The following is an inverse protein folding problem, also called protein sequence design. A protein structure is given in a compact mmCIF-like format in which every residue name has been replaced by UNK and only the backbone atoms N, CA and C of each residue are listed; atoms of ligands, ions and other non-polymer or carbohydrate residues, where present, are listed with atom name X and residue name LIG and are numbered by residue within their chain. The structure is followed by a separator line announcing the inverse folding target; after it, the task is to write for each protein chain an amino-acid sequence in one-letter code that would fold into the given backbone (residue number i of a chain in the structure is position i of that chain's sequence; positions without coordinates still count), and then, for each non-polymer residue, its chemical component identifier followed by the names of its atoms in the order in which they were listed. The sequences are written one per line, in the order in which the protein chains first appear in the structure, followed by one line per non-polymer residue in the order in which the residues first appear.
data_IF_426614820058
#
_entry.id   IF_426614820058
#
_cell.length_a   1.000
_cell.length_b   1.000
_cell.length_c   1.000
_cell.angle_alpha   90.00
_cell.angle_beta   90.00
_cell.angle_gamma   90.00
#
_symmetry.space_group_name_H-M   'P 1'
#
loop_
_entity.id
_entity.type
_entity.pdbx_description
1 polymer ?
#
# COMPACT_ATOMS: atom_id res chain seq x y z
N UNK A 1 -0.40 9.19 12.65
CA UNK A 1 0.08 9.56 11.54
C UNK A 1 0.58 10.60 11.07
N UNK A 2 2.19 10.14 10.21
CA UNK A 2 2.89 11.47 9.53
C UNK A 2 2.92 11.08 8.27
N UNK A 3 3.31 12.75 7.75
CA UNK A 3 3.26 12.68 5.71
C UNK A 3 3.31 13.78 5.19
N UNK A 4 3.42 14.03 3.97
CA UNK A 4 3.29 14.83 3.26
C UNK A 4 2.74 15.05 1.70
N UNK A 5 1.57 15.36 1.17
CA UNK A 5 0.80 15.83 2.13
C UNK A 5 -0.34 14.49 3.15
N UNK A 6 -1.14 15.06 4.20
CA UNK A 6 -1.28 14.13 4.45
C UNK A 6 -2.87 14.13 5.26
N UNK A 7 -3.87 15.73 4.62
CA UNK A 7 -4.74 16.11 5.17
C UNK A 7 -6.22 15.04 4.43
N UNK A 8 -5.72 13.94 3.14
CA UNK A 8 -6.82 13.60 2.83
C UNK A 8 -7.11 12.24 3.10
N UNK A 9 -5.93 11.83 3.89
CA UNK A 9 -5.78 10.43 4.64
C UNK A 9 -6.69 9.81 5.77
N UNK A 10 -7.45 8.90 5.12
CA UNK A 10 -8.30 8.34 6.08
C UNK A 10 -7.59 7.27 7.26
N UNK A 11 -6.44 7.11 7.33
CA UNK A 11 -6.10 6.05 8.31
C UNK A 11 -6.76 6.86 9.85
N UNK A 12 -6.96 8.29 10.15
CA UNK A 12 -7.12 8.75 11.33
C UNK A 12 -8.99 8.02 11.57
N UNK A 13 -9.86 7.88 10.28
CA UNK A 13 -11.38 7.44 10.36
C UNK A 13 -11.40 6.45 11.01
N UNK A 14 -10.09 5.35 10.57
CA UNK A 14 -10.11 3.83 10.64
C UNK A 14 -9.41 3.47 12.16
N UNK A 15 -8.75 4.27 12.51
CA UNK A 15 -7.96 3.90 13.74
C UNK A 15 -9.12 4.47 14.72
N UNK A 16 -9.81 5.46 14.64
CA UNK A 16 -10.50 6.11 15.66
C UNK A 16 -11.73 5.20 15.54
N UNK A 17 -12.24 4.70 15.23
CA UNK A 17 -13.42 3.37 14.68
C UNK A 17 -12.64 2.28 15.60
N UNK A 18 -11.55 2.10 15.55
CA UNK A 18 -11.14 1.10 15.95
C UNK A 18 -11.11 1.22 17.62
N UNK A 19 -10.30 2.39 17.87
CA UNK A 19 -9.89 2.71 19.55
C UNK A 19 -11.40 2.61 19.84
N UNK A 20 -12.59 3.45 19.32
CA UNK A 20 -13.77 3.43 19.96
C UNK A 20 -14.75 1.42 20.29
N UNK A 21 -14.71 1.35 19.31
CA UNK A 21 -15.18 -0.46 19.60
C UNK A 21 -14.67 -0.98 20.37
N UNK A 22 -12.72 -0.80 20.83
CA UNK A 22 -12.49 -1.32 21.74
C UNK A 22 -12.43 -0.86 22.94
N UNK A 23 -13.27 0.23 23.10
CA UNK A 23 -13.18 1.04 24.43
C UNK A 23 -12.09 1.82 24.98
N UNK A 24 -11.28 2.15 23.94
CA UNK A 24 -10.09 2.59 24.26
C UNK A 24 -10.08 4.01 24.17
N UNK A 25 -10.87 4.70 25.10
CA UNK A 25 -11.41 5.98 25.40
C UNK A 25 -10.65 7.32 25.31
N UNK A 26 -9.33 6.41 25.86
CA UNK A 26 -7.43 7.84 26.34
C UNK A 26 -6.79 7.60 24.94
N UNK A 27 -7.25 6.55 23.72
CA UNK A 27 -6.42 6.54 22.91
C UNK A 27 -7.23 7.83 21.49
N UNK A 28 -5.88 8.69 20.75
CA UNK A 28 -6.13 9.36 20.14
C UNK A 28 -5.43 8.95 18.99
N UNK A 29 -5.97 9.49 17.68
CA UNK A 29 -5.15 9.05 16.35
C UNK A 29 -4.81 10.74 15.29
N UNK A 30 -4.27 11.51 15.31
CA UNK A 30 -4.11 12.41 14.51
C UNK A 30 -2.94 12.47 12.78
N UNK A 31 -3.12 13.39 12.37
CA UNK A 31 -2.11 14.01 11.74
C UNK A 31 -1.32 14.53 11.68
N UNK A 32 -0.23 14.27 11.43
CA UNK A 32 1.24 15.25 11.74
C UNK A 32 1.70 15.68 10.03
N UNK A 33 2.01 16.62 9.71
CA UNK A 33 1.82 17.43 8.47
C UNK A 33 3.64 17.28 8.73
N UNK A 34 4.29 16.47 7.76
CA UNK A 34 5.90 15.89 8.18
C UNK A 34 6.96 15.35 6.96
N UNK A 35 7.54 15.77 6.60
CA UNK A 35 8.43 15.68 5.73
C UNK A 35 9.37 14.66 5.61
N UNK A 36 10.42 13.88 5.23
CA UNK A 36 11.79 12.97 5.37
C UNK A 36 12.21 13.20 6.06
N UNK A 37 12.99 14.23 5.74
CA UNK A 37 14.05 14.97 6.56
C UNK A 37 13.79 15.48 7.85
N UNK A 38 12.31 15.81 7.98
CA UNK A 38 11.89 17.03 9.72
C UNK A 38 11.26 15.33 10.62
N UNK A 39 11.46 13.86 9.86
CA UNK A 39 11.31 12.64 10.48
C UNK A 39 11.63 12.46 11.88
N UNK A 40 13.05 12.73 11.97
CA UNK A 40 13.99 12.27 12.91
C UNK A 40 13.91 13.12 14.48
N UNK A 41 13.49 14.42 13.80
CA UNK A 41 13.29 15.50 14.97
C UNK A 41 12.20 15.08 15.19
N UNK A 42 10.97 15.17 14.58
CA UNK A 42 10.01 14.68 15.32
C UNK A 42 9.74 13.43 16.20
N UNK A 43 10.36 12.42 15.85
CA UNK A 43 10.61 11.22 16.46
C UNK A 43 10.78 11.04 18.03
N UNK A 44 12.05 12.10 18.12
CA UNK A 44 13.00 12.38 19.14
C UNK A 44 12.14 13.25 19.88
N UNK A 45 11.23 14.24 19.61
CA UNK A 45 10.30 14.61 20.58
C UNK A 45 9.14 13.84 21.35
N UNK A 46 9.17 13.43 20.40
CA UNK A 46 8.52 12.30 21.27
C UNK A 46 7.87 11.69 22.19
N UNK A 47 6.87 12.20 23.47
CA UNK A 47 6.94 11.23 24.88
C UNK A 47 6.82 9.82 24.28
N UNK A 48 6.64 9.64 26.01
CA UNK A 48 6.27 7.84 26.45
C UNK A 48 4.51 7.67 25.86
N UNK A 49 3.80 8.34 25.87
CA UNK A 49 2.56 8.29 25.60
C UNK A 49 2.14 8.44 24.17
N UNK A 50 3.57 8.36 23.23
CA UNK A 50 3.13 7.52 21.68
C UNK A 50 3.02 6.22 21.69
N UNK A 51 2.18 5.40 21.28
CA UNK A 51 2.64 3.82 21.17
C UNK A 51 2.51 3.72 19.36
N UNK A 52 3.20 4.74 19.14
CA UNK A 52 3.66 4.35 17.52
C UNK A 52 2.97 5.40 16.54
N UNK A 53 3.63 5.57 15.23
CA UNK A 53 3.07 6.40 13.99
C UNK A 53 3.43 5.30 12.66
N UNK A 54 2.04 5.52 11.90
CA UNK A 54 1.71 5.29 10.71
C UNK A 54 2.23 5.96 9.86
N UNK A 55 3.42 5.98 8.58
CA UNK A 55 4.11 6.43 8.01
C UNK A 55 3.84 6.81 6.61
N UNK A 56 3.39 7.73 5.69
CA UNK A 56 3.15 7.88 4.21
C UNK A 56 4.30 8.35 3.36
N UNK A 57 4.00 8.45 2.14
CA UNK A 57 5.05 9.44 1.51
C UNK A 57 5.22 10.86 2.25
N UNK A 58 6.82 11.16 1.93
CA UNK A 58 7.84 10.91 1.72
C UNK A 58 8.25 10.19 2.75
N UNK A 59 8.48 9.77 4.20
CA UNK A 59 8.73 9.38 5.14
C UNK A 59 9.18 8.10 5.05
N UNK A 60 8.60 6.81 4.14
CA UNK A 60 8.84 5.55 4.88
C UNK A 60 9.89 5.08 4.52
N UNK A 61 11.47 5.96 3.64
CA UNK A 61 12.43 4.97 4.19
C UNK A 61 13.38 5.47 4.97
N UNK A 62 13.02 6.84 5.39
CA UNK A 62 13.70 7.79 6.59
C UNK A 62 13.47 7.12 7.90
N UNK A 63 11.60 6.67 7.72
CA UNK A 63 11.03 5.72 9.24
C UNK A 63 12.10 4.32 9.13
N UNK A 64 12.76 3.78 8.08
CA UNK A 64 13.22 2.50 8.14
C UNK A 64 14.20 2.93 9.07
N UNK A 65 15.23 3.72 8.17
CA UNK A 65 16.55 3.80 8.48
C UNK A 65 16.39 4.97 10.27
N UNK A 66 15.90 5.10 10.71
CA UNK A 66 15.57 5.68 12.23
C UNK A 66 15.29 4.66 13.12
N UNK A 67 14.54 3.47 12.99
CA UNK A 67 14.35 2.60 13.78
C UNK A 67 15.46 1.72 14.29
N UNK A 68 15.19 1.40 15.65
CA UNK A 68 16.08 0.72 16.46
C UNK A 68 16.43 -1.14 16.22
N UNK A 69 15.20 -0.75 15.59
CA UNK A 69 14.86 -2.69 16.06
C UNK A 69 13.49 -2.49 14.11
N UNK A 70 14.12 -3.48 13.01
CA UNK A 70 13.25 -3.36 12.32
C UNK A 70 12.72 -4.43 11.20
N UNK A 71 11.75 -5.42 10.92
CA UNK A 71 11.13 -6.23 10.77
C UNK A 71 11.86 -6.56 9.28
N UNK A 72 11.68 -8.10 9.49
CA UNK A 72 12.32 -8.52 8.10
C UNK A 72 11.58 -8.43 6.40
N UNK A 73 10.15 -7.88 6.91
CA UNK A 73 9.72 -7.33 5.75
C UNK A 73 9.74 -5.70 5.27
N UNK A 74 10.10 -5.18 6.42
CA UNK A 74 10.25 -3.92 6.09
C UNK A 74 11.68 -3.53 5.57
N UNK A 75 12.79 -4.40 6.01
CA UNK A 75 14.03 -4.72 5.55
C UNK A 75 14.15 -5.08 4.17
N UNK A 76 13.42 -6.07 3.88
CA UNK A 76 13.44 -6.31 2.51
C UNK A 76 13.04 -5.53 1.43
N UNK A 77 11.55 -4.69 2.05
CA UNK A 77 10.78 -4.03 1.05
C UNK A 77 11.90 -2.71 1.05
N UNK A 78 12.84 -2.24 1.83
CA UNK A 78 13.52 -0.71 2.14
C UNK A 78 12.89 0.35 2.72
N UNK A 79 11.77 0.19 2.97
CA UNK A 79 10.83 0.98 3.96
C UNK A 79 9.74 0.17 4.59
N UNK A 80 9.37 1.54 6.10
CA UNK A 80 8.72 1.40 6.86
C UNK A 80 7.03 1.85 6.43
N UNK A 81 6.23 1.76 6.52
CA UNK A 81 4.90 2.43 7.46
C UNK A 81 4.36 2.49 8.51
N UNK A 82 4.96 2.25 9.04
CA UNK A 82 4.78 1.41 10.22
C UNK A 82 5.94 1.71 11.45
N UNK A 83 6.00 2.42 12.82
CA UNK A 83 6.90 2.32 13.72
C UNK A 83 5.80 2.32 14.77
N UNK A 84 6.43 1.69 15.87
CA UNK A 84 6.17 1.02 17.09
C UNK A 84 6.59 1.64 17.86
N UNK A 85 6.00 2.08 19.13
CA UNK A 85 6.72 2.40 20.43
C UNK A 85 7.36 1.07 21.50
N UNK A 86 8.36 0.45 21.46
CA UNK A 86 8.58 -0.42 22.37
C UNK A 86 8.53 -0.45 23.80
N UNK A 87 8.06 -1.12 25.05
CA UNK A 87 8.41 -1.03 26.50
C UNK A 87 9.58 -0.16 27.23
N UNK A 88 11.13 -0.92 26.23
CA UNK A 88 12.26 0.01 26.98
C UNK A 88 12.41 1.26 26.07
N UNK A 89 11.08 1.83 25.14
CA UNK A 89 11.50 3.19 24.21
C UNK A 89 11.84 2.82 23.50
N UNK A 90 12.88 1.60 22.81
CA UNK A 90 12.91 2.18 21.49
C UNK A 90 11.62 2.32 20.05
N UNK A 91 12.06 2.22 19.00
CA UNK A 91 11.16 2.38 17.79
C UNK A 91 11.62 1.15 17.03
N UNK A 92 10.61 0.39 16.93
CA UNK A 92 10.39 -0.73 16.05
C UNK A 92 9.85 -0.37 14.17
N UNK A 93 10.12 -0.42 13.48
CA UNK A 93 10.12 -0.54 12.17
C UNK A 93 9.24 -1.61 11.69
N UNK A 94 8.03 -1.62 11.37
CA UNK A 94 7.43 -2.77 10.27
C UNK A 94 6.37 -1.63 8.99
N UNK A 95 6.44 -3.06 8.11
CA UNK A 95 5.78 -2.57 6.98
C UNK A 95 4.53 -3.17 6.27
N UNK A 96 2.93 -2.60 6.97
CA UNK A 96 1.74 -3.25 6.96
C UNK A 96 1.46 -2.84 5.68
N UNK A 97 1.87 -2.43 4.65
CA UNK A 97 1.08 -2.60 3.49
C UNK A 97 1.68 -3.79 2.66
N UNK A 98 2.59 -4.44 3.05
CA UNK A 98 3.41 -5.53 2.72
C UNK A 98 1.82 -6.54 2.76
N UNK A 99 2.35 -6.75 4.36
CA UNK A 99 1.01 -7.60 4.63
C UNK A 99 -0.64 -7.53 4.34
N UNK A 100 -0.63 -6.09 4.15
CA UNK A 100 -2.62 -5.74 3.77
C UNK A 100 -2.34 -6.21 2.48
N UNK A 101 -1.37 -5.98 1.68
CA UNK A 101 -1.61 -6.42 -0.09
C UNK A 101 -1.32 -7.84 -0.34
N UNK A 102 -0.52 -8.54 0.54
CA UNK A 102 -0.70 -10.12 0.43
C UNK A 102 -1.83 -11.05 0.51
N UNK A 103 -2.67 -10.51 1.98
CA UNK A 103 -4.24 -10.56 1.94
C UNK A 103 -4.98 -9.97 1.41
N UNK A 104 -4.98 -9.07 0.86
CA UNK A 104 -6.10 -8.76 -0.05
C UNK A 104 -6.03 -8.86 -1.70
N UNK A 105 -4.98 -9.54 -1.53
CA UNK A 105 -4.73 -10.39 -3.28
C UNK A 105 -5.04 -11.63 -3.14
N UNK A 106 -4.39 -12.47 -2.04
CA UNK A 106 -4.90 -14.08 -1.31
C UNK A 106 -6.45 -14.08 -1.50
N UNK A 107 -7.08 -13.13 -0.84
CA UNK A 107 -8.44 -12.80 -1.09
C UNK A 107 -9.16 -12.97 -2.01
N UNK A 108 -8.37 -12.29 -3.19
CA UNK A 108 -8.51 -11.54 -4.52
C UNK A 108 -9.02 -13.08 -5.55
N UNK A 109 -7.61 -14.18 -4.56
CA UNK A 109 -7.60 -15.39 -5.56
C UNK A 109 -6.65 -15.54 -6.02
N UNK A 110 -5.14 -14.80 -5.93
CA UNK A 110 -3.84 -15.47 -6.94
C UNK A 110 -3.44 -16.21 -6.14
N UNK A 111 -2.84 -17.15 -6.27
CA UNK A 111 -1.97 -18.06 -6.43
C UNK A 111 -0.47 -18.17 -6.50
N UNK A 112 0.36 -18.82 -5.87
CA UNK A 112 1.83 -19.10 -6.03
C UNK A 112 2.15 -19.48 -7.83
N UNK A 113 3.27 -18.49 -7.84
CA UNK A 113 3.49 -18.69 -9.27
C UNK A 113 3.25 -17.91 -9.87
N UNK A 114 2.23 -16.73 -9.77
CA UNK A 114 1.49 -16.14 -10.61
C UNK A 114 2.91 -15.09 -11.20
N UNK A 115 2.54 -14.37 -12.22
CA UNK A 115 3.31 -13.31 -12.92
C UNK A 115 2.88 -12.15 -12.89
N UNK A 116 2.99 -11.24 -12.22
CA UNK A 116 3.07 -9.57 -11.76
C UNK A 116 3.51 -8.60 -12.32
N UNK A 117 2.62 -7.86 -12.91
CA UNK A 117 3.26 -6.93 -13.56
C UNK A 117 2.64 -5.41 -12.94
N UNK A 118 3.73 -4.60 -12.38
CA UNK A 118 3.62 -3.14 -11.97
C UNK A 118 3.81 -2.15 -12.57
N UNK A 119 2.65 -1.77 -12.66
CA UNK A 119 2.48 -0.17 -13.16
C UNK A 119 3.04 0.99 -12.31
N UNK A 120 4.32 1.57 -12.65
CA UNK A 120 4.95 2.83 -11.66
C UNK A 120 5.91 2.52 -10.63
N UNK A 121 6.83 2.59 -10.44
CA UNK A 121 8.05 2.58 -9.56
C UNK A 121 8.40 3.36 -8.41
N UNK A 122 7.15 3.72 -8.18
CA UNK A 122 7.11 5.07 -6.57
C UNK A 122 7.20 4.19 -5.19
N UNK A 123 7.13 4.85 -4.30
CA UNK A 123 7.33 4.09 -3.04
C UNK A 123 6.39 2.46 -2.80
N UNK A 124 5.27 2.77 -3.39
CA UNK A 124 4.68 1.55 -3.14
C UNK A 124 5.07 -0.01 -4.19
N UNK A 125 5.34 0.45 -5.34
CA UNK A 125 6.23 -0.49 -5.97
C UNK A 125 7.27 -1.12 -5.10
N UNK A 126 7.62 -0.92 -4.30
CA UNK A 126 8.57 -1.46 -2.82
C UNK A 126 7.84 -2.22 -2.29
N UNK A 127 6.26 -2.01 -1.92
CA UNK A 127 5.46 -3.08 -1.27
C UNK A 127 5.34 -3.83 -2.21
N UNK A 128 5.12 -3.76 -3.71
CA UNK A 128 4.45 -4.64 -4.31
C UNK A 128 5.31 -5.43 -4.79
N UNK A 129 6.66 -5.04 -5.35
CA UNK A 129 8.01 -6.68 -4.97
C UNK A 129 7.60 -7.54 -3.54
N UNK A 130 7.54 -6.86 -2.01
CA UNK A 130 7.75 -7.48 -1.51
C UNK A 130 6.16 -8.36 -1.21
N UNK A 131 5.59 -7.97 -1.79
CA UNK A 131 4.13 -8.97 -1.81
C UNK A 131 4.55 -9.99 -2.56
N UNK A 132 4.92 -9.74 -3.94
CA UNK A 132 5.07 -10.33 -5.10
C UNK A 132 6.38 -11.81 -5.18
N UNK A 133 6.96 -11.04 -4.15
CA UNK A 133 7.77 -12.10 -3.46
C UNK A 133 7.53 -13.03 -2.23
N UNK A 134 6.46 -12.53 -1.60
CA UNK A 134 5.54 -13.07 -0.17
C UNK A 134 4.74 -14.38 -0.44
N UNK A 135 3.66 -13.89 -2.14
CA UNK A 135 2.86 -14.66 -2.62
C UNK A 135 3.85 -16.01 -3.55
N UNK A 136 5.12 -16.34 -3.53
CA UNK A 136 6.09 -16.79 -4.00
C UNK A 136 5.46 -16.48 -5.80
N UNK A 137 5.18 -15.70 -6.57
CA UNK A 137 5.51 -15.02 -8.00
C UNK A 137 6.76 -15.60 -8.34
N UNK A 138 6.19 -15.95 -9.74
CA UNK A 138 7.36 -16.47 -11.15
C UNK A 138 8.48 -15.17 -11.35
N UNK A 139 7.91 -14.00 -11.30
CA UNK A 139 8.68 -13.15 -11.49
C UNK A 139 7.76 -11.40 -11.45
N UNK A 140 8.62 -10.50 -11.67
CA UNK A 140 7.77 -9.33 -11.69
C UNK A 140 8.46 -8.29 -12.77
N UNK A 141 7.30 -8.16 -14.08
CA UNK A 141 7.60 -7.01 -14.82
C UNK A 141 7.32 -5.66 -14.17
N UNK A 142 8.48 -4.28 -13.76
CA UNK A 142 8.20 -3.43 -13.85
C UNK A 142 8.08 -2.59 -14.73
N UNK A 143 6.55 -1.65 -14.77
CA UNK A 143 6.63 -0.81 -16.23
C UNK A 143 6.43 0.57 -15.44
N UNK A 144 7.14 1.47 -16.28
CA UNK A 144 7.48 2.77 -15.59
C UNK A 144 8.02 3.90 -16.84
N UNK A 145 8.32 5.27 -16.75
CA UNK A 145 8.62 5.84 -17.75
C UNK A 145 9.73 6.14 -18.02
N UNK A 146 10.76 5.90 -16.70
CA UNK A 146 11.93 6.18 -16.31
C UNK A 146 12.55 4.81 -15.80
N UNK A 147 13.57 4.67 -17.17
CA UNK A 147 14.49 3.13 -16.69
C UNK A 147 14.95 3.68 -15.27
N UNK A 148 15.83 4.76 -15.18
CA UNK A 148 16.09 5.07 -13.87
C UNK A 148 15.16 4.58 -12.77
N UNK A 149 14.04 4.54 -12.64
CA UNK A 149 13.04 4.31 -11.25
C UNK A 149 13.32 2.95 -11.33
N UNK A 150 13.62 2.63 -12.37
CA UNK A 150 13.60 0.83 -12.47
C UNK A 150 14.67 0.15 -11.62
N UNK A 151 15.55 0.95 -12.13
CA UNK A 151 16.61 0.67 -11.16
C UNK A 151 17.14 0.96 -9.63
N UNK A 152 16.54 2.16 -9.37
CA UNK A 152 15.83 2.11 -8.34
C UNK A 152 15.48 0.64 -7.13
N UNK A 153 14.96 0.01 -8.15
CA UNK A 153 14.05 -1.25 -7.81
C UNK A 153 14.41 -2.72 -7.24
N UNK A 154 15.64 -2.60 -8.61
CA UNK A 154 16.73 -3.73 -8.71
C UNK A 154 17.42 -4.57 -7.13
N UNK A 155 17.97 -3.32 -6.69
CA UNK A 155 18.64 -3.88 -5.07
C UNK A 155 17.44 -4.64 -4.11
N UNK A 156 15.99 -4.13 -4.07
CA UNK A 156 15.00 -4.83 -3.20
C UNK A 156 14.55 -5.51 -4.32
N UNK A 157 14.73 -6.08 -5.09
CA UNK A 157 14.32 -7.09 -6.04
C UNK A 157 15.12 -8.60 -6.05
N UNK A 158 16.56 -7.91 -5.83
CA UNK A 158 17.38 -8.89 -5.81
C UNK A 158 17.55 -9.24 -3.93
N UNK A 159 17.29 -8.36 -3.29
CA UNK A 159 17.28 -8.68 -1.80
C UNK A 159 16.40 -9.78 -1.53
N UNK A 160 15.11 -9.76 -2.31
CA UNK A 160 13.62 -10.24 -1.87
C UNK A 160 13.82 -11.87 -2.46
N UNK A 161 14.85 -11.91 -3.54
CA UNK A 161 14.77 -13.02 -4.37
C UNK A 161 14.04 -13.27 -5.50
N UNK A 162 13.72 -12.51 -5.96
CA UNK A 162 12.59 -12.15 -7.09
C UNK A 162 13.00 -11.74 -8.13
N UNK A 163 12.87 -12.11 -9.50
CA UNK A 163 12.92 -12.04 -10.72
C UNK A 163 12.35 -10.25 -11.29
N UNK A 164 13.36 -9.94 -11.82
CA UNK A 164 12.59 -8.21 -11.65
C UNK A 164 13.11 -8.01 -13.73
N UNK A 165 11.90 -7.64 -14.17
CA UNK A 165 12.20 -7.35 -15.70
C UNK A 165 11.57 -5.78 -16.21
N UNK A 166 12.50 -5.15 -15.98
CA UNK A 166 12.55 -3.46 -16.52
C UNK A 166 11.61 -3.26 -18.19
N UNK A 167 10.38 -2.57 -18.26
CA UNK A 167 10.24 -2.38 -19.53
C UNK A 167 9.48 -0.94 -19.42
N UNK A 168 9.31 0.19 -20.45
CA UNK A 168 8.49 1.02 -20.55
C UNK A 168 7.37 0.76 -21.19
N UNK A 169 6.57 2.60 -20.41
CA UNK A 169 5.03 2.62 -20.64
C UNK A 169 4.72 2.50 -21.53
N UNK A 170 4.84 2.55 -22.85
CA UNK A 170 4.78 2.08 -24.51
C UNK A 170 4.02 0.63 -24.36
N UNK A 171 4.66 -0.35 -23.34
CA UNK A 171 4.70 -1.74 -23.39
C UNK A 171 3.92 -1.97 -22.09
N UNK A 172 3.24 -1.32 -21.50
CA UNK A 172 2.29 -1.39 -20.50
C UNK A 172 1.28 -2.28 -20.70
N UNK A 173 0.09 -2.13 -21.83
CA UNK A 173 -0.60 -2.42 -22.32
C UNK A 173 -0.11 -3.91 -22.23
N UNK A 174 0.58 -3.91 -23.06
CA UNK A 174 1.28 -5.78 -23.45
C UNK A 174 1.70 -6.58 -22.21
N UNK A 175 2.31 -6.07 -20.99
CA UNK A 175 2.83 -6.31 -19.67
C UNK A 175 1.45 -6.84 -19.36
N UNK A 176 0.04 -5.63 -18.94
CA UNK A 176 -0.68 -6.11 -17.88
C UNK A 176 -1.30 -6.96 -18.65
N UNK A 177 -1.68 -7.13 -19.96
CA UNK A 177 -2.82 -8.47 -21.02
C UNK A 177 -1.80 -9.44 -20.96
N UNK A 178 -0.98 -9.88 -20.10
CA UNK A 178 -0.28 -11.02 -20.24
C UNK A 178 -0.28 -11.61 -18.65
N UNK A 179 -0.23 -10.69 -17.62
CA UNK A 179 -0.11 -10.59 -16.45
C UNK A 179 -1.01 -11.44 -15.62
N UNK A 180 -0.76 -12.44 -14.40
CA UNK A 180 -1.92 -12.89 -13.71
C UNK A 180 -2.23 -11.86 -12.63
N UNK A 181 -1.50 -11.04 -12.16
CA UNK A 181 -1.64 -9.85 -11.46
C UNK A 181 -0.74 -8.62 -11.88
N UNK A 182 -2.07 -7.33 -12.04
CA UNK A 182 -1.65 -6.33 -12.22
C UNK A 182 -1.85 -5.32 -11.19
N UNK A 183 -0.54 -4.43 -10.96
CA UNK A 183 -0.44 -3.89 -8.99
C UNK A 183 0.11 -1.91 -10.22
N UNK A 184 -1.36 -1.57 -9.92
CA UNK A 184 -1.46 0.11 -10.40
C UNK A 184 -0.92 0.74 -9.65
N UNK A 185 0.12 1.50 -9.44
CA UNK A 185 0.69 2.36 -8.44
C UNK A 185 1.34 3.73 -8.94
N UNK A 186 0.63 3.92 -10.21
CA UNK A 186 0.61 5.19 -10.76
C UNK A 186 -0.18 6.58 -10.29
N UNK A 187 0.27 7.95 -10.42
CA UNK A 187 -1.39 8.50 -9.82
C UNK A 187 -2.12 9.00 -10.57
N UNK A 188 -3.33 9.37 -10.22
CA UNK A 188 -4.79 9.71 -10.58
C UNK A 188 -4.43 10.12 -12.65
N UNK A 189 -5.11 9.61 -13.56
CA UNK A 189 -5.16 9.95 -14.52
C UNK A 189 -4.19 9.21 -15.21
N UNK A 190 -2.98 8.74 -15.07
CA UNK A 190 -1.75 8.19 -15.44
C UNK A 190 -1.63 6.82 -16.24
N UNK A 191 -3.00 5.83 -15.58
CA UNK A 191 -3.33 4.81 -16.41
C UNK A 191 -4.61 4.83 -16.93
N UNK A 192 -5.42 5.85 -17.09
CA UNK A 192 -5.87 5.91 -17.88
C UNK A 192 -6.41 5.83 -18.97
N UNK A 193 -5.43 5.61 -19.98
CA UNK A 193 -5.88 5.31 -21.19
C UNK A 193 -5.31 4.12 -21.52
N UNK A 194 -4.88 3.18 -20.77
CA UNK A 194 -4.77 1.60 -20.61
C UNK A 194 -6.50 1.35 -20.37
N UNK A 195 -6.91 1.96 -20.02
CA UNK A 195 -8.25 1.23 -19.71
C UNK A 195 -8.93 1.05 -21.19
N UNK A 196 -8.44 1.64 -22.47
CA UNK A 196 -8.81 0.68 -23.90
C UNK A 196 -7.62 -0.13 -24.59
N UNK A 197 -6.46 0.12 -24.11
CA UNK A 197 -5.29 -0.32 -24.54
C UNK A 197 -5.50 -1.84 -23.89
N UNK A 198 -5.52 -2.04 -22.82
CA UNK A 198 -5.50 -3.22 -21.98
C UNK A 198 -6.52 -4.26 -22.57
N UNK A 199 -5.55 -5.62 -23.07
CA UNK A 199 -6.85 -7.23 -23.53
C UNK A 199 -7.02 -7.76 -22.37
N UNK A 200 -7.73 -7.36 -21.20
CA UNK A 200 -7.67 -8.14 -20.24
C UNK A 200 -8.49 -9.61 -20.71
N UNK A 201 -7.42 -10.74 -19.18
CA UNK A 201 -7.86 -12.18 -19.50
C UNK A 201 -8.92 -12.20 -17.92
N UNK A 202 -10.18 -12.85 -17.70
CA UNK A 202 -11.12 -12.41 -16.90
C UNK A 202 -10.43 -12.86 -15.39
N UNK A 203 -9.23 -14.27 -15.68
CA UNK A 203 -8.86 -14.52 -14.63
C UNK A 203 -7.50 -13.44 -14.14
N UNK A 204 -7.45 -12.44 -14.78
CA UNK A 204 -6.49 -11.43 -14.19
C UNK A 204 -6.71 -10.77 -12.98
N UNK A 205 -6.16 -10.81 -11.89
CA UNK A 205 -6.15 -9.98 -10.74
C UNK A 205 -5.75 -8.73 -11.08
N UNK A 206 -6.68 -7.39 -11.00
CA UNK A 206 -6.28 -6.16 -10.54
C UNK A 206 -6.25 -5.46 -9.35
N UNK A 207 -4.95 -5.01 -8.90
CA UNK A 207 -5.08 -3.98 -7.79
C UNK A 207 -4.76 -2.42 -8.35
N UNK A 208 -5.68 -1.29 -8.00
CA UNK A 208 -5.40 -0.18 -8.07
C UNK A 208 -5.33 0.52 -6.75
N UNK A 209 -3.78 1.18 -6.40
CA UNK A 209 -3.53 1.72 -5.44
C UNK A 209 -4.15 2.82 -5.17
N UNK A 210 -5.14 3.23 -6.61
CA UNK A 210 -6.14 4.52 -6.27
C UNK A 210 -7.61 3.68 -5.55
N UNK A 211 -8.00 4.90 -4.10
CA UNK A 211 -9.07 4.46 -3.74
C UNK A 211 -10.63 5.46 -4.08
N UNK A 212 -9.97 7.37 -4.82
CA UNK A 212 -10.53 8.28 -5.03
C UNK A 212 -9.96 8.52 -6.06
N UNK A 213 -11.12 9.55 -6.95
CA UNK A 213 -12.12 8.60 -7.37
C UNK A 213 -12.38 7.26 -7.43
N UNK A 214 -13.04 6.83 -7.51
CA UNK A 214 -13.75 5.49 -7.62
C UNK A 214 -14.72 4.93 -8.44
N UNK A 215 -15.26 3.72 -9.41
CA UNK A 215 -13.45 3.14 -9.90
C UNK A 215 -12.79 4.35 -11.05
N UNK A 216 -11.66 3.97 -10.50
CA UNK A 216 -11.18 4.54 -11.72
C UNK A 216 -11.11 3.66 -13.48
N UNK A 217 -10.78 4.40 -14.37
CA UNK A 217 -10.92 4.20 -15.71
C UNK A 217 -10.22 2.84 -16.12
N UNK A 218 -9.11 2.53 -15.29
CA UNK A 218 -8.38 1.18 -15.56
C UNK A 218 -9.70 -0.19 -14.75
N UNK A 219 -10.03 0.16 -13.47
CA UNK A 219 -10.68 -0.70 -12.79
C UNK A 219 -11.84 -0.93 -13.10
N UNK A 220 -12.13 0.24 -14.17
CA UNK A 220 -13.96 0.09 -14.73
C UNK A 220 -13.47 -1.01 -15.88
N UNK A 221 -13.03 -0.95 -16.71
CA UNK A 221 -12.29 -1.44 -17.86
C UNK A 221 -12.24 -3.41 -17.47
N UNK A 222 -11.09 -3.35 -16.22
CA UNK A 222 -10.41 -4.31 -15.95
C UNK A 222 -12.23 -4.94 -15.21
N UNK A 223 -13.28 -4.52 -14.37
CA UNK A 223 -14.00 -5.04 -14.12
C UNK A 223 -15.16 -5.61 -15.07
N UNK A 224 -15.83 -4.77 -16.16
CA UNK A 224 -16.09 -4.45 -17.58
C UNK A 224 -15.92 -5.94 -17.99
N UNK A 225 -14.38 -6.57 -18.08
CA UNK A 225 -13.74 -8.08 -18.60
C UNK A 225 -13.92 -8.63 -17.34
N UNK A 226 -14.51 -8.91 -16.58
CA UNK A 226 -14.71 -10.05 -15.78
C UNK A 226 -13.51 -10.25 -14.54
N UNK A 227 -12.01 -9.27 -14.33
CA UNK A 227 -11.31 -9.54 -13.82
C UNK A 227 -11.80 -9.01 -12.62
N UNK A 228 -11.15 -9.54 -11.60
CA UNK A 228 -11.14 -9.26 -9.82
C UNK A 228 -10.49 -8.11 -9.70
N UNK A 229 -11.50 -7.18 -8.99
CA UNK A 229 -10.63 -5.79 -8.35
C UNK A 229 -10.44 -5.40 -7.59
N UNK A 230 -9.02 -5.15 -6.78
CA UNK A 230 -8.85 -4.54 -5.55
C UNK A 230 -8.47 -3.40 -5.46
N UNK A 231 -9.04 -2.43 -4.48
CA UNK A 231 -9.30 -1.13 -4.44
C UNK A 231 -7.90 -0.93 -3.49
N UNK A 232 -7.39 0.88 -3.22
CA UNK A 232 -6.53 1.31 -2.46
C UNK A 232 -7.48 0.89 -1.47
N UNK A 233 -8.53 0.90 -1.40
CA UNK A 233 -9.47 1.24 0.47
C UNK A 233 -9.28 -0.12 0.62
N UNK A 234 -9.20 -1.23 -0.10
CA UNK A 234 -8.81 -2.93 0.85
C UNK A 234 -8.04 -2.65 1.10
N UNK A 235 -6.12 -2.26 0.69
CA UNK A 235 -5.27 -2.22 1.44
C UNK A 235 -5.47 -0.90 2.42
N UNK A 236 -5.72 -0.19 2.45
CA UNK A 236 -6.20 1.31 3.56
C UNK A 236 -6.43 -0.11 4.54
N UNK A 237 -7.17 -0.46 4.35
CA UNK A 237 -8.08 -1.68 5.82
C UNK A 237 -7.29 -1.92 6.37
N UNK A 238 -6.85 -3.05 5.22
CA UNK A 238 -5.99 -4.16 5.73
C UNK A 238 -4.49 -3.98 6.71
N UNK A 239 -3.90 -2.76 5.69
CA UNK A 239 -2.49 -2.13 6.77
C UNK A 239 -2.88 -1.68 7.81
N UNK A 240 -3.98 -0.93 8.16
CA UNK A 240 -4.89 0.18 9.26
C UNK A 240 -5.01 -0.84 9.91
N UNK A 241 -5.28 -2.78 10.55
CA UNK A 241 -5.63 -3.79 10.77
C UNK A 241 -4.33 -4.33 11.32
N UNK A 242 -3.45 -4.06 10.85
CA UNK A 242 -2.52 -4.68 11.43
C UNK A 242 -1.96 -3.32 12.23
N UNK A 243 -1.74 -2.35 11.88
CA UNK A 243 -1.27 -1.03 12.77
C UNK A 243 -1.83 -1.26 13.92
N UNK A 244 -3.12 -1.29 13.84
CA UNK A 244 -3.90 -1.05 15.24
C UNK A 244 -3.32 -2.42 16.09
N UNK A 245 -3.33 -3.06 15.69
CA UNK A 245 -2.81 -4.27 16.70
C UNK A 245 -1.23 -4.18 16.77
N UNK A 246 -0.63 -3.69 16.01
CA UNK A 246 0.89 -3.29 16.66
C UNK A 246 0.77 -2.33 17.48
N UNK A 247 0.23 -0.88 17.49
CA UNK A 247 -0.19 -0.12 17.99
C UNK A 247 -0.40 -0.62 19.76
N UNK A 248 -1.90 -1.25 19.70
CA UNK A 248 -2.71 -1.53 21.07
C UNK A 248 -2.47 -2.77 21.82
N UNK A 249 -1.27 -3.86 21.01
CA UNK A 249 -1.37 -4.89 21.52
C UNK A 249 -2.56 -5.88 21.52
N UNK A 250 -3.60 -5.11 20.82
CA UNK A 250 -5.48 -6.10 20.83
C UNK A 250 -5.51 -6.35 19.39
N UNK A 251 -6.42 -7.74 19.59
CA UNK A 251 -7.31 -8.03 18.34
C UNK A 251 -8.39 -6.83 17.30
N UNK A 252 -7.92 -6.37 16.43
CA UNK A 252 -8.16 -5.29 15.66
C UNK A 252 -9.97 -5.29 16.06
N UNK A 253 -10.61 -4.69 16.11
CA UNK A 253 -12.00 -5.06 15.50
C UNK A 253 -12.85 -4.43 14.40
N UNK A 254 -12.07 -5.45 13.33
CA UNK A 254 -11.82 -5.13 11.97
C UNK A 254 -13.49 -4.88 11.28
N UNK A 255 -14.71 -5.63 12.08
CA UNK A 255 -16.11 -4.97 10.89
C UNK A 255 -16.48 -3.66 11.52
N UNK A 256 -15.64 -2.98 12.64
CA UNK A 256 -16.25 -1.32 13.02
C UNK A 256 -15.00 -0.85 11.63
N UNK A 257 -13.46 -0.46 12.29
CA UNK A 257 -12.58 -0.39 11.15
C UNK A 257 -13.46 -0.19 9.41
N UNK A 258 -13.88 -1.10 9.18
CA UNK A 258 -14.42 -1.41 7.97
C UNK A 258 -15.37 -0.89 7.52
N UNK A 259 -16.71 -0.44 8.76
CA UNK A 259 -18.00 0.13 8.61
C UNK A 259 -17.07 1.73 7.95
N UNK A 260 -16.34 1.95 9.13
CA UNK A 260 -16.03 3.47 8.85
C UNK A 260 -15.65 4.17 7.77
N UNK A 261 -14.78 2.94 6.87
CA UNK A 261 -14.47 3.74 5.47
C UNK A 261 -15.42 3.11 4.50
N UNK A 262 -16.63 2.16 4.53
CA UNK A 262 -17.51 1.64 3.31
C UNK A 262 -18.29 2.85 3.03
N UNK A 263 -18.29 4.08 3.62
CA UNK A 263 -19.08 5.30 2.71
C UNK A 263 -17.79 5.94 1.84
N UNK A 264 -16.81 5.65 1.46
CA UNK A 264 -16.13 6.32 0.75
C UNK A 264 -15.74 5.31 -0.11
N UNK A 265 -16.30 4.36 -0.59
CA UNK A 265 -16.45 3.63 -1.48
C UNK A 265 -17.38 3.75 -2.82
N UNK A 266 -17.51 5.11 -2.81
CA UNK A 266 -18.79 5.62 -3.38
C UNK A 266 -18.45 5.86 -4.82
N UNK A 267 -19.57 5.26 -5.81
CA UNK A 267 -19.25 5.64 -7.25
C UNK A 267 -19.29 7.34 -7.27
N UNK A 268 -18.17 7.52 -8.31
CA UNK A 268 -18.62 9.28 -8.87
C UNK A 268 -20.01 9.35 -9.46
N UNK A 269 -21.01 9.73 -8.75
CA UNK A 269 -22.43 10.37 -9.03
C UNK A 269 -21.92 10.75 -10.90
N UNK A 270 -22.77 9.71 -11.67
CA UNK A 270 -22.90 9.65 -12.76
C UNK A 270 -23.73 11.65 -12.32
N UNK A 271 -22.61 12.89 -13.26
CA UNK A 271 -23.40 13.55 -13.27
C UNK A 271 -24.23 14.02 -14.22
N UNK A 272 -25.74 13.90 -13.68
CA UNK A 272 -26.93 14.11 -14.91
C UNK A 272 -26.42 15.76 -15.19
N UNK A 273 -26.35 15.62 -16.19
CA UNK A 273 -26.73 17.54 -16.48
C UNK A 273 -26.70 16.71 -18.46
#
# INVERSE_FOLDING_TARGET
MVGRPIAHSLSPVIHQAGYAAAGLAGWSYTRIECGAEELLALVAGLGPEWAGLSVTMPGKEAALALADEVSPVAAAAGAANTLVRRPDGTWYADNTDVTGMVEVLTTAGVSTGATVTVLGAGGTARAALATAARLGASGVTVVARRESAIDELRPVAGALGIPLTGAGWPDAATHAATADVVVSTVPKGVADPLATEVRWRPSTVLFDALYDPWPTPLAAAASAAGCRVVSGLDLLLAQAVGQFEHFTGMPAPRAAMARAVAGHRRPASSGRS
#
